data_IF_153850403327
#
_entry.id   IF_153850403327
#
_cell.length_a   1.000
_cell.length_b   1.000
_cell.length_c   1.000
_cell.angle_alpha   90.00
_cell.angle_beta   90.00
_cell.angle_gamma   90.00
#
_symmetry.space_group_name_H-M   'P 1'
#
loop_
_entity.id
_entity.type
_entity.pdbx_description
1 polymer ?
#
# COMPACT_ATOMS: atom_id res chain seq x y z
N UNK A 1 7.66 -24.64 -21.40
CA UNK A 1 7.51 -24.14 -20.18
C UNK A 1 6.14 -23.77 -19.51
N UNK A 2 4.87 -24.33 -19.08
CA UNK A 2 3.41 -23.88 -18.88
C UNK A 2 3.56 -24.28 -17.49
N UNK A 3 3.92 -24.11 -16.57
CA UNK A 3 3.73 -24.93 -14.93
C UNK A 3 3.21 -24.06 -14.42
N UNK A 4 3.67 -21.94 -14.24
CA UNK A 4 3.69 -21.51 -13.41
C UNK A 4 2.23 -21.25 -12.91
N UNK A 5 1.74 -20.59 -14.09
CA UNK A 5 0.18 -20.21 -13.90
C UNK A 5 -0.79 -20.23 -12.81
N UNK A 6 -1.16 -21.59 -12.88
CA UNK A 6 -1.89 -22.31 -12.47
C UNK A 6 -2.61 -21.79 -11.31
N UNK A 7 -1.16 -21.43 -10.33
CA UNK A 7 -1.47 -20.95 -8.86
C UNK A 7 -2.24 -19.97 -8.53
N UNK A 8 -1.69 -18.90 -9.15
CA UNK A 8 -1.72 -17.49 -9.17
C UNK A 8 -3.59 -17.64 -9.48
N UNK A 9 -4.56 -18.17 -10.58
CA UNK A 9 -5.44 -18.39 -10.88
C UNK A 9 -6.65 -19.20 -9.62
N UNK A 10 -5.78 -20.03 -8.69
CA UNK A 10 -6.51 -20.94 -7.93
C UNK A 10 -6.65 -19.54 -6.62
N UNK A 11 -5.79 -18.99 -6.40
CA UNK A 11 -5.82 -18.21 -5.36
C UNK A 11 -6.94 -17.10 -5.72
N UNK A 12 -6.91 -16.52 -6.82
CA UNK A 12 -7.47 -15.38 -7.39
C UNK A 12 -9.09 -15.73 -7.49
N UNK A 13 -9.39 -16.92 -7.87
CA UNK A 13 -10.67 -17.42 -8.14
C UNK A 13 -10.76 -17.65 -6.46
N UNK A 14 -10.66 -18.21 -5.81
CA UNK A 14 -10.95 -18.40 -3.92
C UNK A 14 -11.29 -17.14 -3.50
N UNK A 15 -10.16 -16.05 -3.55
CA UNK A 15 -10.43 -14.43 -3.26
C UNK A 15 -11.29 -13.90 -3.86
N UNK A 16 -11.94 -14.21 -5.16
CA UNK A 16 -12.96 -13.42 -5.91
C UNK A 16 -14.42 -14.42 -4.97
N UNK A 17 -14.08 -15.63 -5.03
CA UNK A 17 -15.24 -16.18 -4.47
C UNK A 17 -15.78 -15.79 -2.84
N UNK A 18 -14.95 -14.98 -1.94
CA UNK A 18 -14.86 -14.82 -0.41
C UNK A 18 -15.32 -13.27 -0.87
N UNK A 19 -14.87 -12.57 -1.76
CA UNK A 19 -15.48 -11.46 -1.91
C UNK A 19 -16.52 -11.31 -2.67
N UNK A 20 -17.66 -11.95 -2.94
CA UNK A 20 -18.73 -12.83 -3.99
C UNK A 20 -19.82 -12.59 -2.81
N UNK A 21 -19.36 -13.03 -1.42
CA UNK A 21 -19.89 -13.33 -0.22
C UNK A 21 -20.05 -14.65 -0.13
N UNK A 22 -19.18 -15.86 -1.25
CA UNK A 22 -19.84 -17.51 -1.11
C UNK A 22 -19.03 -18.17 -0.09
N UNK A 23 -18.34 -17.51 1.21
CA UNK A 23 -17.86 -18.07 2.20
C UNK A 23 -18.62 -17.14 3.42
N UNK A 24 -19.18 -18.50 4.61
CA UNK A 24 -20.06 -17.90 5.54
C UNK A 24 -19.33 -16.69 6.46
N UNK A 25 -19.42 -16.34 7.97
CA UNK A 25 -19.16 -15.13 8.77
C UNK A 25 -17.42 -15.52 8.48
N UNK A 26 -17.31 -16.72 9.22
CA UNK A 26 -16.14 -16.90 9.60
C UNK A 26 -14.74 -16.38 8.13
N UNK A 27 -15.08 -16.46 6.81
CA UNK A 27 -14.38 -16.36 5.71
C UNK A 27 -13.76 -14.58 5.49
N UNK A 28 -14.76 -13.53 6.10
CA UNK A 28 -14.68 -12.15 5.75
C UNK A 28 -13.16 -11.41 6.18
N UNK A 29 -12.78 -11.84 7.23
CA UNK A 29 -11.72 -12.02 8.49
C UNK A 29 -10.38 -12.31 7.95
N UNK A 30 -10.34 -13.28 6.59
CA UNK A 30 -9.49 -14.18 6.29
C UNK A 30 -8.38 -13.47 5.46
N UNK A 31 -8.93 -12.44 4.43
CA UNK A 31 -7.83 -11.35 3.68
C UNK A 31 -7.87 -10.23 4.54
N UNK A 32 -6.35 -10.25 4.78
CA UNK A 32 -6.22 -9.15 5.08
C UNK A 32 -5.18 -8.34 4.31
N UNK A 33 -5.41 -7.11 3.81
CA UNK A 33 -4.37 -6.08 2.16
C UNK A 33 -3.72 -5.59 3.53
N UNK A 34 -1.83 -5.53 3.61
CA UNK A 34 -1.31 -4.78 4.12
C UNK A 34 -0.39 -4.03 2.90
N UNK A 35 0.27 -3.29 3.62
CA UNK A 35 1.57 -2.64 2.41
C UNK A 35 2.66 -3.34 2.47
N UNK A 36 2.78 -3.36 1.27
CA UNK A 36 4.08 -4.51 1.20
C UNK A 36 5.16 -3.43 0.98
N UNK A 37 5.09 -2.29 1.04
CA UNK A 37 6.01 -1.43 0.83
C UNK A 37 6.11 -0.34 2.14
N UNK A 38 6.79 0.10 2.95
CA UNK A 38 6.79 2.50 3.41
C UNK A 38 6.67 2.82 2.54
N UNK A 39 6.13 3.67 2.32
CA UNK A 39 5.49 5.05 1.48
C UNK A 39 5.82 6.00 2.35
N UNK A 40 6.39 7.02 1.79
CA UNK A 40 6.71 8.18 2.04
C UNK A 40 7.06 9.04 1.31
N UNK A 41 7.97 10.43 2.05
CA UNK A 41 8.35 11.20 0.90
C UNK A 41 10.01 11.50 1.25
N UNK A 42 9.92 11.98 0.20
CA UNK A 42 11.58 12.39 0.02
C UNK A 42 11.75 13.97 0.50
N UNK A 43 12.52 14.07 1.73
CA UNK A 43 12.61 14.92 2.70
C UNK A 43 14.03 15.76 2.25
N UNK A 44 14.15 17.14 2.18
CA UNK A 44 15.65 17.91 2.21
C UNK A 44 16.31 17.29 2.95
N UNK A 45 17.45 17.15 1.91
CA UNK A 45 19.04 16.25 2.16
C UNK A 45 18.87 14.50 2.32
N UNK A 46 17.80 14.61 1.11
CA UNK A 46 17.72 13.33 0.46
C UNK A 46 17.38 11.91 1.70
N UNK A 47 16.83 12.61 2.36
CA UNK A 47 16.13 11.82 3.63
C UNK A 47 14.71 11.20 3.58
N UNK A 48 14.29 9.91 3.28
CA UNK A 48 12.59 9.60 3.44
C UNK A 48 12.34 9.60 4.47
N UNK A 49 11.19 10.44 4.35
CA UNK A 49 10.12 10.62 5.83
C UNK A 49 8.91 9.28 5.22
N UNK A 50 9.07 8.35 5.60
CA UNK A 50 7.53 7.31 5.82
C UNK A 50 6.46 7.71 6.30
N UNK A 51 5.67 7.75 5.55
CA UNK A 51 4.34 8.37 5.63
C UNK A 51 3.52 6.84 5.99
N UNK A 52 3.04 5.99 5.10
CA UNK A 52 2.87 4.77 5.86
C UNK A 52 3.53 3.80 5.96
N UNK A 53 4.22 3.06 6.78
CA UNK A 53 4.82 2.04 7.15
C UNK A 53 5.01 1.04 6.63
N UNK A 54 5.71 -0.33 6.19
CA UNK A 54 5.23 -1.87 5.53
C UNK A 54 4.23 -2.41 6.72
N UNK A 55 3.45 -3.15 5.84
CA UNK A 55 2.87 -4.31 6.90
C UNK A 55 1.36 -3.62 7.24
N UNK A 56 1.00 -2.19 7.32
CA UNK A 56 0.00 -1.58 7.51
C UNK A 56 -1.39 -2.22 6.69
N UNK A 57 -2.50 -2.50 7.10
CA UNK A 57 -3.74 -3.08 6.96
C UNK A 57 -4.22 -1.59 6.30
N UNK A 58 -4.82 -2.11 4.75
CA UNK A 58 -5.27 -1.33 4.02
C UNK A 58 -6.73 -1.60 4.26
N UNK A 59 -7.68 -0.77 3.99
CA UNK A 59 -7.58 1.19 3.95
C UNK A 59 -6.92 2.02 4.85
N UNK A 60 -6.10 2.97 4.65
CA UNK A 60 -5.23 3.36 5.96
C UNK A 60 -5.17 4.54 5.16
N UNK A 61 -5.21 5.97 5.64
CA UNK A 61 -5.05 7.74 5.08
C UNK A 61 -3.95 8.03 6.51
N UNK A 62 -3.11 8.84 5.70
CA UNK A 62 -2.11 9.49 6.71
C UNK A 62 -1.81 10.69 5.55
N UNK A 63 -1.82 11.74 6.84
CA UNK A 63 -1.62 12.71 6.03
C UNK A 63 -0.46 13.68 7.12
N UNK A 64 0.94 14.62 6.61
CA UNK A 64 1.56 14.97 7.40
C UNK A 64 1.40 16.30 6.59
N UNK A 65 1.54 17.54 7.43
CA UNK A 65 1.98 18.90 7.18
C UNK A 65 3.60 18.76 7.15
N UNK A 66 4.31 19.48 6.11
CA UNK A 66 5.19 19.73 5.19
C UNK A 66 5.36 20.93 5.57
N UNK A 67 6.40 22.06 5.83
CA UNK A 67 6.77 23.14 5.61
C UNK A 67 8.14 23.41 4.82
N UNK A 68 8.31 24.10 3.80
CA UNK A 68 9.61 24.31 2.83
C UNK A 68 10.95 25.17 3.52
N UNK A 69 12.34 24.02 3.51
CA UNK A 69 12.85 24.84 4.43
C UNK A 69 13.97 25.82 4.40
N UNK A 70 13.32 26.57 3.27
CA UNK A 70 14.06 27.86 2.57
C UNK A 70 12.78 29.03 2.53
N UNK A 71 13.04 30.30 2.79
CA UNK A 71 12.28 31.47 2.77
C UNK A 71 12.01 31.68 1.27
N UNK A 72 11.41 31.71 0.66
CA UNK A 72 10.90 32.09 -0.46
C UNK A 72 11.07 30.64 -2.17
N UNK A 73 10.97 29.64 -1.53
CA UNK A 73 11.25 28.65 -1.78
C UNK A 73 9.87 28.39 -3.05
N UNK A 74 9.80 29.15 -4.42
CA UNK A 74 9.09 28.97 -5.36
C UNK A 74 8.35 27.61 -5.99
N UNK A 75 9.07 26.50 -5.80
CA UNK A 75 8.21 25.12 -5.81
C UNK A 75 8.75 23.60 -4.83
N UNK A 76 8.01 23.05 -4.28
CA UNK A 76 8.62 22.05 -3.38
C UNK A 76 8.41 21.01 -4.67
N UNK A 77 9.72 20.10 -5.24
CA UNK A 77 9.90 19.59 -5.77
C UNK A 77 9.52 18.17 -5.19
N UNK A 78 8.63 17.29 -5.82
CA UNK A 78 8.39 16.33 -5.72
C UNK A 78 8.50 15.27 -7.08
N UNK A 79 10.15 15.08 -6.31
CA UNK A 79 10.66 14.18 -7.36
C UNK A 79 10.25 13.07 -7.68
N UNK A 80 10.05 12.77 -9.18
CA UNK A 80 9.28 11.15 -9.50
C UNK A 80 10.14 11.21 -11.04
#
# INVERSE_FOLDING_TARGET
MRASTTHVYYGDAVQGRVLNGEGGEDTKDLLIEATSLSLGIETTGGVMTKLIPRGIVIPTKKSQIFIAYQDQQTSVNQGI
#
